data_IF_652776934190
#
_entry.id   IF_652776934190
#
_cell.length_a   1.000
_cell.length_b   1.000
_cell.length_c   1.000
_cell.angle_alpha   90.00
_cell.angle_beta   90.00
_cell.angle_gamma   90.00
#
_symmetry.space_group_name_H-M   'P 1'
#
loop_
_entity.id
_entity.type
_entity.pdbx_description
1 polymer ?
#
# COMPACT_ATOMS: atom_id res chain seq x y z
N UNK A 1 -43.88 12.89 43.87
CA UNK A 1 -43.14 12.14 42.83
C UNK A 1 -42.72 11.11 43.78
N UNK A 2 -42.68 9.32 43.11
CA UNK A 2 -42.04 8.45 44.10
C UNK A 2 -40.69 8.36 43.70
N UNK A 3 -39.63 7.60 45.20
CA UNK A 3 -38.76 7.54 45.13
C UNK A 3 -38.05 6.58 44.03
N UNK A 4 -38.46 5.66 43.71
CA UNK A 4 -38.38 4.99 42.57
C UNK A 4 -38.21 5.40 41.14
N UNK A 5 -38.83 6.92 41.11
CA UNK A 5 -38.78 7.50 39.85
C UNK A 5 -37.19 7.94 40.04
N UNK A 6 -36.86 8.46 41.12
CA UNK A 6 -35.99 9.54 40.88
C UNK A 6 -34.23 8.42 40.92
N UNK A 7 -35.07 7.23 41.96
CA UNK A 7 -33.60 6.22 41.31
C UNK A 7 -33.23 5.57 40.08
N UNK A 8 -34.28 5.44 39.35
CA UNK A 8 -34.38 5.15 37.98
C UNK A 8 -33.72 6.34 37.14
N UNK A 9 -34.17 7.81 37.17
CA UNK A 9 -33.30 8.96 36.68
C UNK A 9 -31.82 8.90 36.87
N UNK A 10 -31.59 8.33 37.93
CA UNK A 10 -30.14 8.97 38.27
C UNK A 10 -29.25 7.72 38.27
N UNK A 11 -29.89 6.36 38.00
CA UNK A 11 -29.19 5.41 37.82
C UNK A 11 -28.53 5.56 35.75
N UNK A 12 -30.20 6.37 35.26
CA UNK A 12 -29.88 6.08 33.76
C UNK A 12 -28.86 7.58 33.22
N UNK A 13 -28.66 8.30 34.23
CA UNK A 13 -27.79 9.23 34.18
C UNK A 13 -26.23 8.92 34.10
N UNK A 14 -26.45 7.94 35.73
CA UNK A 14 -25.02 7.76 35.70
C UNK A 14 -24.56 6.43 34.37
N UNK A 15 -25.48 5.78 33.96
CA UNK A 15 -25.53 4.57 32.95
C UNK A 15 -24.45 5.73 31.10
N UNK A 16 -25.11 6.53 31.06
CA UNK A 16 -25.01 7.66 29.95
C UNK A 16 -23.40 8.27 29.91
N UNK A 17 -23.33 8.81 31.33
CA UNK A 17 -22.07 9.50 31.50
C UNK A 17 -20.45 8.84 31.48
N UNK A 18 -21.10 7.25 31.57
CA UNK A 18 -20.36 6.26 30.98
C UNK A 18 -19.68 5.89 29.79
N UNK A 19 -20.90 6.49 28.76
CA UNK A 19 -20.29 6.13 27.15
C UNK A 19 -19.57 7.53 26.41
N UNK A 20 -19.51 8.92 27.58
CA UNK A 20 -18.71 9.99 27.52
C UNK A 20 -17.14 10.05 27.48
N UNK A 21 -16.67 9.56 25.88
CA UNK A 21 -15.48 9.83 25.47
C UNK A 21 -14.55 8.94 25.59
N UNK A 22 -14.17 7.86 24.76
CA UNK A 22 -13.03 7.75 24.64
C UNK A 22 -12.21 8.56 23.90
N UNK A 23 -11.54 9.35 24.03
CA UNK A 23 -10.75 10.22 23.65
C UNK A 23 -9.59 8.76 22.93
N UNK A 24 -9.34 8.91 21.28
CA UNK A 24 -8.24 8.32 21.34
C UNK A 24 -7.27 9.26 21.24
N UNK A 25 -6.15 9.13 22.53
CA UNK A 25 -5.26 9.17 23.30
C UNK A 25 -4.04 8.76 22.08
N UNK A 26 -3.17 9.21 21.51
CA UNK A 26 -2.04 8.45 20.72
C UNK A 26 -1.27 8.11 21.63
N UNK A 27 -0.15 7.34 21.21
CA UNK A 27 0.72 6.69 21.87
C UNK A 27 1.66 7.89 21.80
N UNK A 28 1.84 8.17 23.04
CA UNK A 28 3.38 9.27 23.24
C UNK A 28 4.84 8.89 22.93
N UNK A 29 5.14 7.45 23.02
CA UNK A 29 6.29 6.76 22.69
C UNK A 29 6.27 6.92 21.02
N UNK A 30 5.26 6.51 20.37
CA UNK A 30 5.44 6.81 18.69
C UNK A 30 5.66 8.25 18.45
N UNK A 31 5.29 9.54 18.81
CA UNK A 31 5.93 10.81 18.54
C UNK A 31 6.92 10.94 17.39
N UNK A 32 7.99 10.57 18.30
CA UNK A 32 8.98 10.69 17.44
C UNK A 32 9.59 9.83 16.36
N UNK A 33 8.52 8.91 15.94
CA UNK A 33 8.37 7.86 15.12
C UNK A 33 7.56 8.59 13.58
N UNK A 34 6.52 8.87 14.76
CA UNK A 34 5.97 10.07 13.80
C UNK A 34 6.23 10.95 12.70
N UNK A 35 7.21 11.96 13.53
CA UNK A 35 7.94 12.81 12.89
C UNK A 35 8.90 12.30 12.08
N UNK A 36 9.35 11.38 12.57
CA UNK A 36 10.87 10.69 11.54
C UNK A 36 9.99 9.86 10.09
N UNK A 37 8.88 9.38 10.16
CA UNK A 37 8.09 8.81 8.88
C UNK A 37 7.58 10.02 8.18
N UNK A 38 7.22 11.15 8.95
CA UNK A 38 6.81 12.39 7.89
C UNK A 38 7.77 12.73 7.38
N UNK A 39 9.10 13.25 7.60
CA UNK A 39 10.08 13.57 6.96
C UNK A 39 10.54 12.77 6.55
N UNK A 40 10.65 11.26 6.68
CA UNK A 40 11.04 10.32 5.44
C UNK A 40 10.29 10.48 3.93
N UNK A 41 9.01 10.39 4.50
CA UNK A 41 8.16 10.58 3.27
C UNK A 41 7.79 11.98 2.83
N UNK A 42 8.33 12.93 3.18
CA UNK A 42 7.68 14.18 2.43
C UNK A 42 6.73 14.40 2.71
N UNK A 43 5.68 13.81 4.21
CA UNK A 43 4.62 14.16 4.54
C UNK A 43 3.89 15.72 4.69
N UNK A 44 3.35 16.70 4.66
CA UNK A 44 2.83 17.82 5.38
C UNK A 44 1.47 17.89 5.24
N UNK A 45 0.97 17.95 6.52
CA UNK A 45 -0.58 18.11 6.29
C UNK A 45 -1.01 19.59 6.66
N UNK A 46 -2.49 20.27 6.57
CA UNK A 46 -2.73 21.28 5.92
C UNK A 46 -3.48 21.46 7.46
N UNK A 47 -3.12 20.74 8.33
CA UNK A 47 -4.08 20.76 9.78
C UNK A 47 -3.81 20.12 10.74
N UNK A 48 -4.02 20.35 12.03
CA UNK A 48 -3.74 19.38 13.06
C UNK A 48 -4.82 18.35 13.09
N UNK A 49 -6.10 18.61 12.64
CA UNK A 49 -7.23 17.07 12.25
C UNK A 49 -6.47 16.84 11.55
N UNK A 50 -6.06 16.73 10.91
CA UNK A 50 -6.04 16.08 9.45
C UNK A 50 -4.52 15.57 10.03
N UNK A 51 -3.56 15.87 10.34
CA UNK A 51 -2.55 15.79 11.11
C UNK A 51 -2.78 14.23 12.17
N UNK A 52 -3.85 14.42 12.96
CA UNK A 52 -4.28 13.82 14.08
C UNK A 52 -4.87 12.19 13.53
N UNK A 53 -5.86 12.75 12.63
CA UNK A 53 -6.34 11.80 11.73
C UNK A 53 -5.55 10.78 10.91
N UNK A 54 -4.36 11.63 10.37
CA UNK A 54 -3.33 10.75 9.46
C UNK A 54 -2.42 10.14 10.88
N UNK A 55 -1.95 10.43 11.50
CA UNK A 55 -1.69 9.88 12.93
C UNK A 55 -1.97 8.44 13.27
N UNK A 56 -3.50 8.93 13.40
CA UNK A 56 -4.70 7.41 14.07
C UNK A 56 -4.29 6.28 13.29
N UNK A 57 -4.58 6.64 11.74
CA UNK A 57 -4.17 5.72 10.60
C UNK A 57 -2.79 4.96 10.73
N UNK A 58 -1.58 5.98 10.96
CA UNK A 58 -0.72 5.31 11.34
C UNK A 58 -0.23 4.40 12.04
N UNK A 59 -1.26 5.02 13.40
CA UNK A 59 -0.43 4.14 14.30
C UNK A 59 -1.53 2.17 14.16
N UNK A 60 -2.63 2.33 13.63
CA UNK A 60 -3.08 1.29 13.00
C UNK A 60 -2.70 0.15 12.08
N UNK A 61 -2.10 1.38 11.30
CA UNK A 61 -1.47 0.35 10.11
C UNK A 61 0.11 -0.02 10.83
N UNK A 62 0.92 0.34 11.80
CA UNK A 62 1.95 0.15 12.20
C UNK A 62 1.68 -1.13 13.10
N UNK A 63 0.18 -0.80 13.87
CA UNK A 63 -0.20 -2.25 14.78
C UNK A 63 -0.81 -3.75 14.43
N UNK A 64 -1.45 -3.53 12.57
CA UNK A 64 -1.53 -4.33 11.75
C UNK A 64 -0.54 -5.35 11.49
N UNK A 65 0.52 -4.33 10.66
CA UNK A 65 1.80 -5.00 10.51
C UNK A 65 2.72 -5.62 11.58
N UNK A 66 2.88 -5.19 12.68
CA UNK A 66 3.37 -5.82 13.84
C UNK A 66 2.84 -7.07 14.34
N UNK A 67 1.22 -7.45 14.14
CA UNK A 67 0.71 -8.60 14.45
C UNK A 67 0.83 -9.21 13.42
N UNK A 68 0.92 -8.65 11.79
CA UNK A 68 0.54 -9.55 11.01
C UNK A 68 2.41 -10.19 10.40
N UNK A 69 3.30 -9.79 11.08
CA UNK A 69 4.90 -10.33 11.20
C UNK A 69 5.12 -10.89 12.21
N UNK A 70 4.29 -10.97 13.85
CA UNK A 70 4.31 -12.39 14.49
C UNK A 70 3.68 -13.34 13.59
N UNK A 71 2.78 -13.41 13.08
CA UNK A 71 1.99 -14.33 12.66
C UNK A 71 2.71 -14.66 11.73
N UNK A 72 3.82 -14.66 10.76
CA UNK A 72 4.56 -14.54 9.86
C UNK A 72 6.10 -15.28 10.48
N UNK A 73 6.34 -14.79 11.70
CA UNK A 73 7.42 -15.49 12.52
C UNK A 73 6.87 -16.69 13.03
N UNK A 74 5.44 -17.05 13.27
CA UNK A 74 5.22 -18.55 13.27
C UNK A 74 4.65 -18.95 12.12
N UNK A 75 5.30 -18.94 11.48
CA UNK A 75 4.90 -19.46 9.70
C UNK A 75 3.08 -19.64 9.42
N UNK A 76 2.69 -18.35 9.75
CA UNK A 76 1.12 -18.55 9.19
C UNK A 76 1.48 -17.72 7.68
N UNK A 77 1.93 -17.01 7.47
CA UNK A 77 2.24 -16.00 6.53
C UNK A 77 3.76 -16.72 6.20
N UNK A 78 4.00 -16.14 4.33
CA UNK A 78 4.94 -16.36 3.66
C UNK A 78 5.49 -15.54 3.36
N UNK A 79 5.11 -13.94 3.89
CA UNK A 79 5.61 -12.75 3.85
C UNK A 79 5.71 -11.75 5.07
N UNK A 80 6.11 -10.89 4.80
CA UNK A 80 6.15 -9.66 5.73
C UNK A 80 5.77 -8.65 5.40
N UNK A 81 5.62 -7.55 6.37
CA UNK A 81 4.65 -6.06 5.97
C UNK A 81 5.69 -5.40 6.20
N UNK A 82 6.06 -4.26 5.80
CA UNK A 82 6.84 -3.26 6.50
C UNK A 82 6.30 -1.61 6.51
N UNK A 83 6.45 -0.30 7.13
CA UNK A 83 6.02 0.42 7.39
C UNK A 83 6.06 1.27 5.93
N UNK A 84 5.63 2.00 5.32
CA UNK A 84 5.82 2.25 4.22
C UNK A 84 5.05 3.99 3.82
N UNK A 85 5.25 4.65 2.62
CA UNK A 85 4.61 5.83 2.23
C UNK A 85 3.34 5.89 2.00
N UNK A 86 2.75 4.65 2.23
CA UNK A 86 1.04 4.55 2.68
C UNK A 86 0.66 4.23 4.03
N UNK A 87 1.38 4.51 4.54
CA UNK A 87 1.50 3.76 6.07
C UNK A 87 0.02 5.33 6.76
N UNK A 88 -0.17 6.24 6.44
CA UNK A 88 -1.19 7.04 6.87
C UNK A 88 -2.80 6.75 5.68
N UNK A 89 -2.78 5.76 4.88
CA UNK A 89 -4.04 5.91 4.19
C UNK A 89 -4.48 4.38 4.68
N UNK A 90 -6.30 4.65 3.97
CA UNK A 90 -6.74 3.50 4.44
C UNK A 90 -6.77 2.65 2.80
N UNK A 91 -7.27 1.68 3.03
CA UNK A 91 -7.44 0.39 2.20
C UNK A 91 -8.26 0.77 0.77
N UNK A 92 -9.30 1.41 1.27
CA UNK A 92 -9.87 2.56 0.26
C UNK A 92 -9.26 3.55 -0.51
N UNK A 93 -8.46 4.57 0.46
CA UNK A 93 -7.98 5.35 -0.67
C UNK A 93 -6.69 5.08 -1.53
N UNK A 94 -6.06 4.01 -0.78
CA UNK A 94 -5.21 3.16 -1.63
C UNK A 94 -5.67 2.57 -2.92
N UNK A 95 -7.44 1.84 -3.01
CA UNK A 95 -8.04 0.99 -4.02
C UNK A 95 -8.01 2.39 -4.90
N UNK A 96 -8.58 3.52 -4.79
CA UNK A 96 -8.94 4.62 -5.56
C UNK A 96 -7.80 5.28 -6.28
N UNK A 97 -6.58 5.58 -5.04
CA UNK A 97 -5.82 6.15 -5.34
C UNK A 97 -4.68 5.12 -6.90
N UNK A 98 -4.58 4.09 -6.06
CA UNK A 98 -3.48 3.20 -7.05
C UNK A 98 -4.15 1.98 -7.67
N UNK A 99 -5.57 1.85 -7.89
CA UNK A 99 -5.98 0.61 -8.39
C UNK A 99 -7.29 1.07 -9.76
N UNK A 100 -6.61 2.20 -10.49
CA UNK A 100 -7.36 3.00 -11.38
C UNK A 100 -7.58 2.10 -12.30
N UNK A 101 -7.14 0.67 -12.77
CA UNK A 101 -7.24 -0.15 -13.98
C UNK A 101 -8.83 -0.93 -14.13
N UNK A 102 -9.65 -0.19 -14.89
CA UNK A 102 -10.71 -0.63 -15.31
C UNK A 102 -10.12 -1.64 -16.37
N UNK A 103 -10.88 -2.87 -16.42
CA UNK A 103 -10.90 -3.76 -17.79
C UNK A 103 -12.13 -3.25 -19.09
N UNK A 104 -11.33 -2.60 -20.12
CA UNK A 104 -12.51 -2.80 -21.45
C UNK A 104 -13.60 -3.76 -21.20
N UNK A 105 -14.68 -3.45 -21.34
CA UNK A 105 -16.12 -4.30 -21.31
C UNK A 105 -15.79 -5.22 -22.83
N UNK A 106 -15.29 -4.42 -23.63
CA UNK A 106 -15.10 -4.98 -25.01
C UNK A 106 -13.62 -5.61 -25.44
N UNK A 107 -13.18 -6.73 -24.31
CA UNK A 107 -11.97 -7.15 -24.63
C UNK A 107 -12.23 -8.30 -26.11
N UNK A 108 -12.05 -8.14 -27.25
CA UNK A 108 -11.29 -8.73 -28.38
C UNK A 108 -10.47 -9.66 -28.09
N UNK A 109 -10.66 -11.10 -27.76
CA UNK A 109 -9.62 -11.77 -27.85
C UNK A 109 -9.38 -12.56 -29.06
N UNK A 110 -8.88 -12.21 -29.41
CA UNK A 110 -8.55 -12.56 -30.91
C UNK A 110 -7.60 -13.74 -30.59
N UNK A 111 -7.62 -14.47 -31.48
CA UNK A 111 -7.22 -15.83 -31.30
C UNK A 111 -5.62 -15.73 -32.00
N UNK A 112 -4.13 -15.25 -30.79
CA UNK A 112 -2.96 -14.69 -31.23
C UNK A 112 -2.24 -16.76 -31.14
N UNK A 113 -1.70 -16.90 -31.59
CA UNK A 113 -1.13 -18.16 -32.00
C UNK A 113 0.06 -17.98 -30.67
N UNK A 114 -0.03 -18.49 -29.67
CA UNK A 114 1.28 -18.46 -28.62
C UNK A 114 2.43 -19.87 -29.46
N UNK A 115 3.25 -19.53 -29.88
CA UNK A 115 4.27 -20.44 -30.38
C UNK A 115 4.92 -20.39 -29.41
N UNK A 116 4.96 -21.81 -28.39
CA UNK A 116 5.82 -22.68 -27.74
C UNK A 116 6.89 -23.10 -28.04
N UNK A 117 7.77 -22.96 -27.67
CA UNK A 117 9.06 -24.08 -27.75
C UNK A 117 9.14 -25.24 -26.97
N UNK A 118 9.08 -26.75 -27.76
CA UNK A 118 9.10 -27.76 -27.63
C UNK A 118 10.19 -28.04 -26.89
N UNK A 119 11.53 -28.15 -27.15
CA UNK A 119 12.95 -28.71 -26.95
C UNK A 119 13.09 -27.91 -25.54
N UNK A 120 13.04 -27.25 -24.95
CA UNK A 120 14.06 -26.98 -23.98
C UNK A 120 12.85 -27.04 -22.44
N UNK A 121 13.20 -27.45 -21.14
CA UNK A 121 12.43 -27.50 -20.44
C UNK A 121 12.84 -25.64 -19.54
N UNK A 122 11.61 -25.19 -19.34
CA UNK A 122 11.96 -23.92 -18.81
C UNK A 122 12.88 -24.00 -17.36
N UNK A 123 14.00 -23.13 -17.04
CA UNK A 123 14.56 -23.04 -15.81
C UNK A 123 13.39 -22.54 -14.73
N UNK A 124 13.75 -23.26 -13.91
CA UNK A 124 13.23 -23.26 -12.39
C UNK A 124 12.79 -21.84 -11.93
N UNK A 125 14.55 -20.81 -12.34
CA UNK A 125 14.26 -19.49 -11.79
C UNK A 125 15.02 -18.50 -12.86
N UNK A 126 14.22 -17.74 -13.28
CA UNK A 126 14.29 -16.45 -14.37
C UNK A 126 13.62 -15.26 -13.68
N UNK A 127 15.02 -14.81 -13.51
CA UNK A 127 15.30 -13.33 -12.91
C UNK A 127 15.49 -12.25 -14.09
N UNK A 128 14.74 -11.83 -14.74
CA UNK A 128 14.65 -10.29 -15.86
C UNK A 128 15.77 -9.50 -15.30
N UNK A 129 15.37 -8.95 -14.26
CA UNK A 129 16.44 -7.95 -13.39
C UNK A 129 17.67 -8.00 -14.20
N UNK A 130 18.37 -8.95 -13.63
CA UNK A 130 19.34 -9.80 -13.86
C UNK A 130 20.61 -9.59 -14.64
N UNK A 131 19.26 -9.46 -15.91
CA UNK A 131 19.72 -9.35 -17.33
C UNK A 131 19.48 -7.96 -17.98
N UNK A 132 19.08 -6.92 -17.67
CA UNK A 132 18.85 -5.43 -17.39
C UNK A 132 17.41 -5.43 -18.52
N UNK A 133 16.40 -6.06 -18.62
CA UNK A 133 15.27 -5.98 -19.30
C UNK A 133 14.44 -5.50 -18.12
N UNK A 134 14.60 -4.92 -16.95
CA UNK A 134 13.60 -4.62 -16.66
C UNK A 134 14.23 -2.80 -16.31
N UNK A 135 12.59 -2.23 -15.80
CA UNK A 135 13.21 -0.61 -16.45
C UNK A 135 13.32 -0.12 -14.76
N UNK A 136 13.79 1.16 -14.43
CA UNK A 136 13.56 1.43 -12.62
C UNK A 136 12.27 1.45 -12.14
N UNK A 137 11.67 0.82 -11.10
CA UNK A 137 10.74 1.37 -10.25
C UNK A 137 10.64 3.08 -10.56
N UNK A 138 9.67 3.76 -11.41
CA UNK A 138 9.65 5.35 -10.59
C UNK A 138 8.52 5.32 -9.86
N UNK A 139 8.67 6.12 -8.94
CA UNK A 139 7.66 6.54 -7.78
C UNK A 139 6.11 7.59 -8.79
N UNK A 140 6.20 7.02 -9.69
CA UNK A 140 4.98 7.19 -10.46
C UNK A 140 3.51 7.94 -9.40
N UNK A 141 3.34 9.01 -8.82
CA UNK A 141 2.60 9.33 -8.16
C UNK A 141 1.26 7.79 -8.37
N UNK A 142 0.95 7.02 -7.22
CA UNK A 142 0.25 6.15 -6.93
C UNK A 142 -0.01 5.22 -7.77
N UNK A 143 0.71 4.55 -8.44
CA UNK A 143 0.34 2.98 -9.03
C UNK A 143 1.24 1.86 -8.82
N UNK A 144 0.52 0.52 -8.47
CA UNK A 144 1.33 -0.30 -8.73
C UNK A 144 1.71 -0.80 -7.48
N UNK A 145 1.64 -0.74 -6.16
CA UNK A 145 2.01 -1.98 -5.10
C UNK A 145 1.30 -2.75 -4.62
N UNK A 146 0.29 -3.70 -5.12
CA UNK A 146 -0.39 -4.74 -5.13
C UNK A 146 -0.40 -6.27 -4.64
N UNK A 147 0.34 -6.66 -6.14
CA UNK A 147 0.36 -7.89 -5.98
C UNK A 147 2.13 -8.16 -6.82
N UNK A 148 3.01 -8.92 -5.87
CA UNK A 148 4.37 -9.28 -5.75
C UNK A 148 4.27 -9.72 -7.02
N UNK A 149 4.88 -8.69 -8.23
CA UNK A 149 5.79 -9.01 -9.13
C UNK A 149 6.35 -7.81 -9.54
N UNK A 150 7.36 -7.65 -9.71
CA UNK A 150 8.31 -6.99 -9.99
C UNK A 150 8.56 -6.38 -11.23
N UNK A 151 7.56 -6.16 -11.91
CA UNK A 151 7.56 -5.81 -13.74
C UNK A 151 6.38 -5.00 -13.53
N UNK A 152 6.47 -3.32 -13.02
CA UNK A 152 5.17 -2.90 -12.93
C UNK A 152 4.59 -2.85 -14.65
N UNK A 153 2.95 -3.56 -14.51
CA UNK A 153 2.36 -3.47 -15.85
C UNK A 153 1.77 -1.78 -16.47
N UNK A 154 3.02 -1.51 -16.79
CA UNK A 154 3.13 -0.26 -17.20
C UNK A 154 3.83 -0.08 -18.61
N UNK A 155 4.37 0.91 -19.39
CA UNK A 155 5.07 0.42 -20.64
C UNK A 155 6.36 0.11 -21.06
N UNK A 156 6.65 -1.10 -19.69
CA UNK A 156 8.06 -2.00 -19.57
C UNK A 156 8.02 -2.87 -20.50
N UNK A 157 6.35 -3.19 -21.34
CA UNK A 157 6.62 -4.34 -22.28
C UNK A 157 7.31 -4.08 -23.40
N UNK A 158 7.29 -2.95 -24.02
CA UNK A 158 8.23 -2.61 -25.24
C UNK A 158 9.64 -2.10 -24.65
N UNK A 159 9.98 -1.79 -23.48
CA UNK A 159 11.12 -1.35 -22.91
C UNK A 159 11.92 -2.52 -22.92
N UNK A 160 11.55 -3.99 -22.16
CA UNK A 160 12.33 -4.99 -22.25
C UNK A 160 12.52 -5.50 -23.30
N UNK A 161 11.96 -5.61 -24.53
CA UNK A 161 11.42 -5.96 -26.12
C UNK A 161 12.74 -5.00 -26.42
N UNK A 162 12.87 -3.52 -26.36
CA UNK A 162 13.72 -2.87 -26.60
C UNK A 162 15.26 -3.46 -26.50
N UNK A 163 15.60 -2.94 -24.81
CA UNK A 163 16.48 -3.36 -24.10
C UNK A 163 17.25 -4.98 -24.75
N UNK A 164 16.56 -6.10 -25.08
CA UNK A 164 16.93 -7.18 -25.57
C UNK A 164 17.70 -6.82 -27.31
N UNK A 165 16.77 -6.58 -27.95
CA UNK A 165 17.27 -5.92 -29.39
C UNK A 165 18.43 -5.29 -29.12
N UNK A 166 18.95 -4.04 -28.43
CA UNK A 166 19.58 -3.56 -28.02
C UNK A 166 21.07 -3.40 -27.10
N UNK A 167 20.61 -4.89 -26.47
CA UNK A 167 21.66 -5.61 -25.85
C UNK A 167 21.81 -4.72 -24.40
N UNK A 168 20.72 -4.36 -23.92
CA UNK A 168 20.80 -3.21 -22.82
C UNK A 168 20.08 -2.16 -22.57
N UNK A 169 20.04 -1.17 -21.39
CA UNK A 169 19.37 0.43 -20.97
C UNK A 169 19.99 1.13 -22.58
N UNK A 170 19.39 1.51 -23.24
CA UNK A 170 19.85 2.64 -23.68
C UNK A 170 19.71 4.26 -23.00
N UNK A 171 20.87 5.34 -23.10
CA UNK A 171 20.71 6.33 -22.32
C UNK A 171 19.84 7.19 -22.52
N UNK A 172 19.34 7.90 -21.75
CA UNK A 172 18.23 9.06 -21.54
C UNK A 172 18.30 10.02 -22.92
N UNK A 173 17.43 10.19 -23.69
CA UNK A 173 17.51 10.95 -25.08
C UNK A 173 17.56 12.17 -24.23
N UNK A 174 18.18 13.39 -24.55
CA UNK A 174 17.64 14.47 -24.24
C UNK A 174 16.61 15.52 -24.57
N UNK A 175 15.66 15.02 -23.48
CA UNK A 175 14.13 16.00 -23.61
C UNK A 175 13.86 17.28 -24.37
N UNK A 176 13.54 17.65 -25.59
CA UNK A 176 13.40 18.90 -26.16
C UNK A 176 12.18 19.66 -25.23
N UNK A 177 12.03 20.99 -25.10
CA UNK A 177 11.91 21.84 -24.94
C UNK A 177 10.32 22.23 -24.92
#
# INVERSE_FOLDING_TARGET
MTPTVQGLVLGSLLFVSLWAGTSAAFDSGLNVHWELWKKTHGKMYQNEVEDARRRDLWEKNLKFITVHNLEASLGIHTYELGMNHMGDMTSEEILTSFATFRPPTDIQRAPSPFTGTSGAAAPGHHGLERQGLCHQCQDAGCLWLLLGLQCCRGPGGPVGQDNRKTGGPQPPEPGGL
#
